data_IF_120188577616
#
_entry.id   IF_120188577616
#
_cell.length_a   1.000
_cell.length_b   1.000
_cell.length_c   1.000
_cell.angle_alpha   90.00
_cell.angle_beta   90.00
_cell.angle_gamma   90.00
#
_symmetry.space_group_name_H-M   'P 1'
#
loop_
_entity.id
_entity.type
_entity.pdbx_description
1 polymer ?
#
# COMPACT_ATOMS: atom_id res chain seq x y z
N UNK A 1 20.50 8.81 6.20
CA UNK A 1 19.00 8.25 7.51
C UNK A 1 19.03 7.08 7.24
N UNK A 2 18.50 6.84 8.34
CA UNK A 2 18.08 5.07 8.44
C UNK A 2 16.73 5.16 7.79
N UNK A 3 16.44 3.71 7.65
CA UNK A 3 15.29 3.20 6.72
C UNK A 3 14.83 1.84 7.39
N UNK A 4 13.33 1.73 7.65
CA UNK A 4 13.31 0.61 8.33
C UNK A 4 11.76 -0.09 7.64
N UNK A 5 11.69 -1.57 7.44
CA UNK A 5 10.67 -1.86 6.74
C UNK A 5 9.35 -2.31 7.61
N UNK A 6 8.40 -2.08 7.18
CA UNK A 6 6.74 -2.19 8.53
C UNK A 6 6.20 -3.86 8.39
N UNK A 7 6.38 -4.07 9.61
CA UNK A 7 5.93 -5.70 9.70
C UNK A 7 5.03 -5.67 10.76
N UNK A 8 3.78 -6.24 10.90
CA UNK A 8 3.11 -7.08 11.45
C UNK A 8 3.64 -7.10 12.89
N UNK A 9 3.47 -7.07 14.51
CA UNK A 9 3.99 -7.73 15.33
C UNK A 9 3.32 -8.62 15.74
N UNK A 10 3.40 -9.95 15.06
CA UNK A 10 3.29 -11.21 15.10
C UNK A 10 3.10 -11.59 16.83
N UNK A 11 4.32 -10.95 17.78
CA UNK A 11 4.36 -11.37 19.14
C UNK A 11 3.53 -10.95 20.03
N UNK A 12 2.51 -9.61 19.50
CA UNK A 12 1.30 -9.43 20.59
C UNK A 12 0.07 -9.84 20.51
N UNK A 13 -0.35 -9.47 21.75
CA UNK A 13 -1.90 -10.37 21.93
C UNK A 13 -3.11 -9.90 21.41
N UNK A 14 -2.72 -9.29 20.47
CA UNK A 14 -3.89 -8.54 19.94
C UNK A 14 -4.94 -9.46 18.80
N UNK A 15 -6.30 -9.65 19.08
CA UNK A 15 -7.11 -10.61 18.03
C UNK A 15 -7.97 -10.01 17.49
N UNK A 16 -7.72 -8.64 16.98
CA UNK A 16 -8.25 -7.96 16.42
C UNK A 16 -7.96 -8.33 14.58
N UNK A 17 -8.55 -8.77 13.90
CA UNK A 17 -9.18 -9.57 12.84
C UNK A 17 -10.33 -8.33 11.49
N UNK A 18 -9.81 -7.81 10.41
CA UNK A 18 -10.91 -7.56 9.37
C UNK A 18 -10.83 -8.16 8.45
N UNK A 19 -11.51 -8.35 7.82
CA UNK A 19 -12.52 -8.57 6.47
C UNK A 19 -13.25 -7.59 5.72
N UNK A 20 -12.46 -7.19 4.65
CA UNK A 20 -12.91 -6.51 4.19
C UNK A 20 -12.23 -6.44 2.86
N UNK A 21 -12.53 -5.02 1.90
CA UNK A 21 -11.75 -5.41 0.34
C UNK A 21 -12.10 -3.62 -0.35
N UNK A 22 -11.53 -3.21 -0.99
CA UNK A 22 -11.91 -2.00 -1.24
C UNK A 22 -13.08 -2.20 -2.34
N UNK A 23 -14.19 -0.71 -2.45
CA UNK A 23 -14.97 -0.78 -3.66
C UNK A 23 -14.72 -1.10 -5.33
N UNK A 24 -13.10 -0.27 -5.56
CA UNK A 24 -13.03 -0.55 -6.69
C UNK A 24 -11.90 -1.34 -6.71
N UNK A 25 -11.59 -1.51 -8.29
CA UNK A 25 -10.25 -1.72 -8.31
C UNK A 25 -10.10 -2.02 -10.15
N UNK A 26 -9.10 -1.53 -10.23
CA UNK A 26 -8.54 -1.86 -11.99
C UNK A 26 -8.05 -3.50 -12.08
N UNK A 27 -8.69 -3.63 -13.44
CA UNK A 27 -8.43 -5.08 -13.52
C UNK A 27 -7.67 -5.49 -13.69
N UNK A 28 -6.88 -6.99 -13.42
CA UNK A 28 -5.83 -7.65 -14.13
C UNK A 28 -5.75 -7.58 -15.29
N UNK A 29 -4.69 -8.05 -15.71
CA UNK A 29 -4.31 -8.20 -17.09
C UNK A 29 -3.95 -9.86 -18.01
N UNK A 30 -4.45 -10.04 -18.95
CA UNK A 30 -4.16 -10.98 -20.02
C UNK A 30 -3.24 -10.75 -21.01
N UNK A 31 -1.46 -10.92 -20.63
CA UNK A 31 -0.51 -10.45 -21.91
C UNK A 31 -0.62 -11.22 -22.83
N UNK A 32 -0.74 -10.27 -24.30
CA UNK A 32 -1.25 -11.21 -25.28
C UNK A 32 0.52 -11.89 -25.55
N UNK A 33 1.40 -10.65 -25.73
CA UNK A 33 3.40 -11.13 -25.19
C UNK A 33 3.77 -12.13 -24.53
N UNK A 34 3.55 -11.75 -23.14
CA UNK A 34 4.07 -13.07 -22.27
C UNK A 34 3.20 -14.23 -21.65
N UNK A 35 1.92 -13.79 -22.28
CA UNK A 35 1.13 -14.80 -21.55
C UNK A 35 0.55 -14.80 -20.39
N UNK A 36 1.42 -14.78 -19.45
CA UNK A 36 1.08 -13.78 -17.85
C UNK A 36 -0.37 -13.44 -17.96
N UNK A 37 -1.38 -13.82 -16.60
CA UNK A 37 -2.51 -13.29 -16.16
C UNK A 37 -2.08 -12.82 -14.94
N UNK A 38 -2.02 -11.77 -14.70
CA UNK A 38 -1.39 -11.11 -13.61
C UNK A 38 -1.80 -9.85 -13.03
N UNK A 39 -2.34 -9.51 -11.87
CA UNK A 39 -2.54 -7.73 -11.49
C UNK A 39 -1.71 -7.65 -10.04
N UNK A 40 -0.94 -5.99 -10.01
CA UNK A 40 -0.34 -5.33 -9.03
C UNK A 40 -1.28 -5.77 -7.29
N UNK A 41 -0.15 -6.39 -6.63
CA UNK A 41 -0.60 -6.29 -5.05
C UNK A 41 -0.53 -4.91 -4.83
N UNK A 42 -0.45 -4.08 -3.54
CA UNK A 42 0.01 -3.15 -3.04
C UNK A 42 0.05 -1.34 -3.65
N UNK A 43 -0.58 -1.85 -4.66
CA UNK A 43 -1.33 0.07 -5.18
C UNK A 43 -2.55 0.18 -4.79
N UNK A 44 -2.64 0.88 -3.78
CA UNK A 44 -3.73 1.49 -3.13
C UNK A 44 -4.00 3.20 -3.21
N UNK A 45 -5.26 3.56 -3.27
CA UNK A 45 -5.66 5.28 -3.09
C UNK A 45 -6.96 5.04 -2.49
N UNK A 46 -6.84 5.23 -1.12
CA UNK A 46 -8.05 4.81 -0.53
C UNK A 46 -8.99 6.18 -0.57
N UNK A 47 -8.09 7.22 -0.65
CA UNK A 47 -9.10 8.63 -0.83
C UNK A 47 -9.23 8.82 -2.65
N UNK A 48 -9.32 8.12 -3.41
CA UNK A 48 -9.49 8.20 -5.10
C UNK A 48 -11.30 7.73 -5.25
N UNK A 49 -12.32 8.76 -5.48
CA UNK A 49 -13.88 8.15 -5.76
C UNK A 49 -13.63 7.74 -7.10
N UNK A 50 -13.99 6.79 -7.68
CA UNK A 50 -14.51 6.36 -8.74
C UNK A 50 -15.80 6.71 -9.33
N UNK A 51 -16.60 7.24 -8.10
CA UNK A 51 -18.21 7.35 -9.01
C UNK A 51 -18.44 8.26 -9.85
N UNK A 52 -17.64 9.36 -10.48
CA UNK A 52 -17.80 9.64 -11.59
C UNK A 52 -17.60 8.95 -13.02
N UNK A 53 -16.96 8.16 -12.70
CA UNK A 53 -16.57 7.00 -13.84
C UNK A 53 -17.39 5.66 -13.70
N UNK A 54 -18.10 5.53 -12.66
CA UNK A 54 -18.76 4.27 -12.72
C UNK A 54 -19.55 3.45 -13.87
N UNK A 55 -19.98 4.66 -14.16
CA UNK A 55 -20.77 4.26 -15.62
C UNK A 55 -19.99 3.92 -17.11
N UNK A 56 -19.04 4.28 -16.53
CA UNK A 56 -18.47 4.35 -18.27
C UNK A 56 -17.26 2.55 -17.80
N UNK A 57 -17.41 1.71 -17.05
CA UNK A 57 -17.28 0.56 -16.95
C UNK A 57 -17.06 0.07 -15.74
N UNK A 58 -16.57 -1.14 -15.54
CA UNK A 58 -16.78 -1.82 -14.04
C UNK A 58 -15.96 -1.58 -13.56
N UNK A 59 -16.06 -1.35 -11.96
CA UNK A 59 -14.57 -1.37 -10.83
C UNK A 59 -14.96 -2.03 -10.14
N UNK A 60 -16.26 -2.26 -9.89
CA UNK A 60 -16.43 -3.07 -8.95
C UNK A 60 -16.01 -4.67 -8.35
N UNK A 61 -16.06 -5.52 -10.26
CA UNK A 61 -16.07 -6.65 -10.18
C UNK A 61 -14.49 -6.80 -10.50
N UNK A 62 -13.76 -7.98 -9.29
CA UNK A 62 -12.15 -8.33 -9.99
C UNK A 62 -12.37 -9.20 -11.05
N UNK A 63 -11.67 -9.06 -11.39
CA UNK A 63 -11.31 -10.37 -13.49
C UNK A 63 -10.47 -9.39 -13.56
N UNK A 64 -9.62 -10.35 -14.54
CA UNK A 64 -8.13 -10.00 -15.78
C UNK A 64 -9.18 -9.62 -17.35
N UNK A 65 -8.42 -8.98 -17.78
CA UNK A 65 -8.86 -7.90 -19.22
C UNK A 65 -7.65 -8.53 -20.06
N UNK A 66 -7.93 -8.44 -21.54
CA UNK A 66 -6.88 -8.08 -22.11
C UNK A 66 -6.70 -6.23 -22.08
N UNK A 67 -5.12 -6.47 -22.40
CA UNK A 67 -4.44 -5.10 -22.39
C UNK A 67 -5.36 -4.44 -22.20
N UNK A 68 -5.36 -4.59 -23.56
CA UNK A 68 -5.93 -2.90 -24.11
C UNK A 68 -7.44 -2.53 -23.50
N UNK A 69 -8.40 -3.04 -22.71
CA UNK A 69 -9.21 -3.15 -21.59
C UNK A 69 -8.94 -2.40 -20.66
N UNK A 70 -7.87 -2.86 -19.80
CA UNK A 70 -6.61 -2.50 -19.00
C UNK A 70 -6.56 -1.27 -19.49
N UNK A 71 -5.90 -0.85 -20.44
CA UNK A 71 -5.22 0.74 -20.45
C UNK A 71 -6.84 1.47 -20.57
N UNK A 72 -7.70 1.05 -21.17
CA UNK A 72 -8.46 1.84 -21.42
C UNK A 72 -9.68 2.25 -20.34
N UNK A 73 -9.71 1.48 -18.76
CA UNK A 73 -10.26 1.83 -17.71
C UNK A 73 -8.99 2.40 -17.08
N UNK A 74 -7.73 2.43 -17.43
CA UNK A 74 -6.61 3.20 -16.64
C UNK A 74 -6.99 4.58 -16.95
N UNK A 75 -7.06 4.82 -18.43
CA UNK A 75 -7.41 6.56 -18.87
C UNK A 75 -8.44 7.07 -18.30
N UNK A 76 -9.39 6.44 -17.92
CA UNK A 76 -10.66 7.00 -17.10
C UNK A 76 -10.26 7.23 -16.16
N UNK A 77 -9.48 6.16 -15.62
CA UNK A 77 -9.16 6.36 -13.60
C UNK A 77 -7.88 7.78 -13.54
N UNK A 78 -6.98 7.74 -14.82
CA UNK A 78 -5.91 8.82 -14.77
C UNK A 78 -6.38 10.35 -13.87
N UNK A 79 -7.51 11.13 -14.55
CA UNK A 79 -7.60 12.17 -14.39
C UNK A 79 -7.83 12.81 -13.21
N UNK A 80 -8.69 11.20 -12.09
CA UNK A 80 -8.92 11.65 -10.43
C UNK A 80 -8.15 11.02 -9.30
N UNK A 81 -6.61 10.94 -9.89
CA UNK A 81 -5.63 10.49 -9.52
C UNK A 81 -4.84 11.64 -9.17
N UNK A 82 -4.11 11.33 -7.87
CA UNK A 82 -3.27 12.34 -7.02
C UNK A 82 -1.78 12.67 -7.76
N UNK A 83 -1.29 13.44 -7.99
CA UNK A 83 -0.22 13.83 -8.51
C UNK A 83 1.10 12.42 -8.15
N UNK A 84 1.94 11.98 -9.01
CA UNK A 84 2.28 11.00 -9.03
C UNK A 84 1.90 9.65 -8.85
N UNK A 85 0.72 9.67 -9.24
CA UNK A 85 0.22 7.80 -8.56
C UNK A 85 1.01 6.85 -9.99
N UNK A 86 1.11 6.01 -9.34
CA UNK A 86 1.30 4.88 -10.04
C UNK A 86 -0.19 4.03 -10.51
N UNK A 87 -0.16 3.69 -12.04
CA UNK A 87 -1.71 2.51 -11.54
C UNK A 87 -1.19 1.62 -12.62
N UNK A 88 -1.10 0.55 -11.88
CA UNK A 88 -0.51 -0.76 -12.09
C UNK A 88 -2.18 -1.55 -12.51
N UNK A 89 -2.44 -2.83 -13.36
CA UNK A 89 -3.21 -3.81 -13.15
C UNK A 89 -3.65 -4.02 -11.93
N UNK A 90 -4.82 -4.47 -11.73
CA UNK A 90 -5.50 -4.74 -9.86
C UNK A 90 -4.90 -3.68 -8.74
N UNK A 91 -4.74 -2.34 -9.61
CA UNK A 91 -4.46 -0.97 -8.49
C UNK A 91 -6.03 -0.70 -7.49
N UNK A 92 -6.09 -0.50 -6.63
CA UNK A 92 -7.60 -0.05 -5.56
C UNK A 92 -7.78 1.31 -5.12
N UNK A 93 -8.90 1.86 -5.48
CA UNK A 93 -10.06 2.51 -4.81
C UNK A 93 -10.52 2.78 -3.78
N UNK A 94 -10.75 3.93 -3.08
CA UNK A 94 -11.64 4.54 -2.35
C UNK A 94 -11.98 3.74 -1.02
N UNK A 95 -13.13 3.55 -0.13
CA UNK A 95 -12.59 3.33 0.96
C UNK A 95 -13.01 2.15 1.35
N UNK A 96 -11.78 1.55 2.13
CA UNK A 96 -11.81 0.06 2.65
C UNK A 96 -13.01 -0.22 3.36
N UNK A 97 -13.92 -1.14 2.94
CA UNK A 97 -15.02 -1.80 3.22
C UNK A 97 -14.87 -2.90 3.76
N UNK A 98 -16.01 -3.33 5.07
CA UNK A 98 -16.17 -4.51 5.51
C UNK A 98 -16.49 -4.34 7.47
N UNK A 99 -15.65 -5.66 7.49
CA UNK A 99 -16.45 -6.07 8.79
C UNK A 99 -14.71 -6.48 9.79
N UNK A 100 -14.80 -5.83 11.04
CA UNK A 100 -14.03 -5.96 12.21
C UNK A 100 -14.04 -6.72 13.19
N UNK A 101 -13.41 -7.16 14.01
CA UNK A 101 -13.44 -7.83 15.74
C UNK A 101 -12.19 -7.94 16.35
N UNK A 102 -12.56 -7.53 17.79
CA UNK A 102 -11.56 -8.26 18.13
C UNK A 102 -10.89 -6.86 18.89
N UNK A 103 -9.54 -7.29 19.91
CA UNK A 103 -8.88 -6.14 20.18
C UNK A 103 -7.56 -6.12 19.26
N UNK A 104 -7.71 -4.81 18.70
CA UNK A 104 -6.71 -4.47 17.60
C UNK A 104 -5.35 -3.12 18.93
N UNK A 105 -4.41 -3.27 18.15
CA UNK A 105 -3.35 -1.92 18.27
C UNK A 105 -3.47 -0.65 17.89
N UNK A 106 -2.67 0.17 17.92
CA UNK A 106 -2.32 1.51 17.60
C UNK A 106 -2.24 1.63 15.95
N UNK A 107 -1.42 0.37 15.91
CA UNK A 107 -1.67 -0.35 13.95
C UNK A 107 -1.91 -1.56 14.21
N UNK A 108 -2.93 -1.60 12.72
CA UNK A 108 -3.47 -2.84 12.24
C UNK A 108 -3.30 -2.91 10.97
N UNK A 109 -2.70 -4.41 10.59
CA UNK A 109 -2.25 -4.79 9.12
C UNK A 109 -2.89 -5.86 8.84
N UNK A 110 -4.02 -5.79 8.36
CA UNK A 110 -5.19 -7.02 7.43
C UNK A 110 -4.55 -7.99 7.03
N UNK A 111 -3.41 -7.12 5.81
CA UNK A 111 -2.57 -7.86 5.13
C UNK A 111 -1.22 -6.83 5.14
N UNK A 112 -0.17 -7.71 4.32
CA UNK A 112 1.25 -6.87 4.79
C UNK A 112 1.51 -5.61 3.73
N UNK A 113 0.47 -5.45 2.86
CA UNK A 113 0.59 -3.78 2.62
C UNK A 113 -0.26 -3.18 2.37
N UNK A 114 -1.53 -3.32 3.22
CA UNK A 114 -2.27 -2.41 3.91
C UNK A 114 -2.25 -1.69 5.63
N UNK A 115 -1.76 -0.62 5.71
CA UNK A 115 -1.86 -0.34 6.92
C UNK A 115 -3.12 0.54 7.43
N UNK A 116 -3.39 0.35 8.33
CA UNK A 116 -4.74 0.68 8.87
C UNK A 116 -3.97 1.77 10.79
N UNK A 117 -4.58 2.58 10.94
CA UNK A 117 -4.01 3.44 12.64
C UNK A 117 -5.31 3.79 13.04
N UNK A 118 -5.37 3.74 14.56
CA UNK A 118 -6.38 4.29 15.17
C UNK A 118 -6.49 5.70 14.68
N UNK A 119 -7.54 6.81 14.65
CA UNK A 119 -7.75 7.94 14.62
C UNK A 119 -6.85 8.86 15.99
N UNK A 120 -6.66 8.45 17.39
CA UNK A 120 -6.39 9.28 18.13
C UNK A 120 -4.04 8.72 17.46
N UNK A 121 -4.26 7.29 17.19
CA UNK A 121 -3.08 7.16 17.10
C UNK A 121 -1.93 8.63 16.07
N UNK A 122 -3.07 8.13 14.62
CA UNK A 122 -2.69 9.23 13.60
C UNK A 122 -2.63 10.70 13.99
N UNK A 123 -3.38 11.11 14.86
CA UNK A 123 -3.21 12.38 15.39
C UNK A 123 -2.60 12.60 16.25
N UNK A 124 -1.20 12.04 16.82
CA UNK A 124 -0.39 12.12 17.83
C UNK A 124 1.02 12.09 16.91
N UNK A 125 0.88 11.53 15.81
CA UNK A 125 1.84 11.16 15.00
C UNK A 125 1.87 12.45 14.12
N UNK A 126 0.97 12.98 13.27
CA UNK A 126 0.72 14.20 12.63
C UNK A 126 1.16 15.80 13.26
N UNK A 127 0.75 15.65 14.79
CA UNK A 127 1.42 16.37 16.13
C UNK A 127 2.93 16.35 15.98
N UNK A 128 3.51 15.26 15.46
CA UNK A 128 5.06 15.02 15.71
C UNK A 128 5.32 15.54 14.52
N UNK A 129 4.66 16.55 13.44
CA UNK A 129 5.11 16.60 11.93
C UNK A 129 6.00 15.79 11.38
N UNK A 130 5.33 14.80 11.42
CA UNK A 130 5.57 13.69 10.47
C UNK A 130 4.71 13.87 9.03
N UNK A 131 5.75 13.81 8.18
CA UNK A 131 5.17 13.76 6.39
C UNK A 131 4.80 12.98 5.78
N UNK A 132 3.37 13.41 4.75
CA UNK A 132 3.01 12.57 4.07
C UNK A 132 1.87 11.53 4.71
N UNK A 133 1.49 12.25 6.30
CA UNK A 133 0.93 10.85 6.55
C UNK A 133 -0.76 11.54 6.31
N UNK A 134 -1.51 10.88 5.63
CA UNK A 134 -3.04 11.02 5.14
C UNK A 134 -3.49 9.69 5.83
N UNK A 135 -4.33 9.85 6.61
CA UNK A 135 -5.49 8.74 7.02
C UNK A 135 -6.94 8.97 6.05
N UNK A 136 -7.10 7.83 5.56
CA UNK A 136 -8.50 7.94 4.95
C UNK A 136 -9.71 7.13 5.78
N UNK A 137 -10.78 7.42 5.50
CA UNK A 137 -11.93 6.73 6.53
C UNK A 137 -11.78 5.47 5.99
N UNK A 138 -12.37 4.36 6.54
CA UNK A 138 -12.92 3.19 6.04
C UNK A 138 -14.57 3.05 6.64
N UNK A 139 -15.37 1.95 6.34
CA UNK A 139 -16.46 1.75 6.02
C UNK A 139 -16.64 0.17 6.98
N UNK A 140 -16.10 -0.02 7.85
CA UNK A 140 -15.58 -1.16 9.12
C UNK A 140 -16.87 -1.11 9.62
N UNK A 141 -17.52 -2.30 9.74
CA UNK A 141 -18.37 -2.53 10.95
C UNK A 141 -18.20 -3.64 12.16
N UNK A 142 -18.06 -3.23 13.20
CA UNK A 142 -18.16 -3.69 14.26
C UNK A 142 -18.84 -4.25 14.91
N UNK A 143 -18.80 -5.74 15.42
CA UNK A 143 -20.06 -6.06 16.18
C UNK A 143 -19.68 -5.87 17.74
N UNK A 144 -18.84 -5.14 18.34
CA UNK A 144 -18.78 -5.02 19.17
C UNK A 144 -19.32 -3.66 19.83
N UNK A 145 -19.36 -3.17 21.27
CA UNK A 145 -19.33 -1.68 21.88
C UNK A 145 -17.95 -1.13 22.27
N UNK A 146 -17.91 0.41 21.59
CA UNK A 146 -16.77 0.99 21.77
C UNK A 146 -15.62 0.58 21.09
N UNK A 147 -15.97 0.21 19.72
CA UNK A 147 -15.09 0.13 18.47
C UNK A 147 -13.90 1.05 18.01
N UNK A 148 -12.83 0.88 17.79
CA UNK A 148 -11.90 1.89 17.42
C UNK A 148 -12.05 2.28 15.71
N UNK A 149 -12.06 3.73 15.90
CA UNK A 149 -12.15 3.83 14.34
C UNK A 149 -10.81 3.81 14.03
N UNK A 150 -10.55 3.20 12.76
CA UNK A 150 -9.34 2.57 11.87
C UNK A 150 -9.51 3.72 11.14
N UNK A 151 -8.57 4.33 10.17
CA UNK A 151 -8.32 5.03 9.30
C UNK A 151 -6.94 4.18 8.41
N UNK A 152 -7.35 4.37 7.22
CA UNK A 152 -6.06 3.24 6.16
C UNK A 152 -5.17 4.72 5.49
N UNK A 153 -3.74 4.28 6.31
CA UNK A 153 -2.96 5.25 5.57
C UNK A 153 -2.62 4.77 4.19
N UNK A 154 -2.67 6.70 3.45
CA UNK A 154 -2.63 6.27 1.38
C UNK A 154 -1.33 6.76 1.84
N UNK A 155 -0.55 5.33 1.36
CA UNK A 155 0.93 5.41 1.43
C UNK A 155 1.40 4.52 -0.22
N UNK A 156 2.19 6.30 -0.38
CA UNK A 156 2.47 6.17 -1.87
C UNK A 156 3.26 5.22 -2.08
N UNK A 157 3.46 4.93 -3.63
CA UNK A 157 4.69 4.18 -3.99
C UNK A 157 5.61 5.36 -4.63
N UNK A 158 7.02 5.64 -3.57
CA UNK A 158 7.91 6.17 -4.15
C UNK A 158 9.06 5.45 -3.60
N UNK A 159 10.51 5.34 -4.28
CA UNK A 159 11.51 4.93 -4.23
C UNK A 159 11.75 3.45 -4.65
N UNK A 160 13.22 2.82 -4.83
CA UNK A 160 13.21 1.60 -5.22
C UNK A 160 14.10 0.57 -4.33
N UNK A 161 13.90 -0.44 -4.31
CA UNK A 161 15.26 -1.66 -4.63
C UNK A 161 16.59 -1.19 -5.47
N UNK A 162 17.48 -1.21 -4.77
CA UNK A 162 18.97 -1.24 -5.51
C UNK A 162 19.34 -2.65 -6.46
N UNK A 163 19.34 -2.22 -7.64
CA UNK A 163 19.34 -2.98 -8.51
C UNK A 163 20.34 -4.48 -8.50
N UNK A 164 21.52 -4.20 -7.77
CA UNK A 164 22.17 -5.49 -7.08
C UNK A 164 21.72 -5.88 -6.24
N UNK A 165 20.46 -6.24 -5.47
CA UNK A 165 19.91 -6.94 -4.51
C UNK A 165 18.85 -7.98 -5.48
N UNK A 166 18.58 -7.29 -6.71
CA UNK A 166 18.23 -7.92 -7.28
C UNK A 166 18.75 -9.50 -8.39
N UNK A 167 17.61 -10.62 -9.01
CA UNK A 167 18.55 -11.87 -9.41
C UNK A 167 18.41 -11.19 -10.65
N UNK A 168 20.16 -11.26 -11.64
CA UNK A 168 20.06 -11.39 -13.26
C UNK A 168 18.68 -11.92 -13.63
N UNK A 169 18.65 -11.11 -14.70
CA UNK A 169 17.54 -11.33 -15.45
C UNK A 169 16.51 -10.71 -16.72
N UNK A 170 15.87 -11.36 -17.69
CA UNK A 170 15.65 -10.86 -18.65
C UNK A 170 14.69 -9.47 -18.09
N UNK A 171 14.73 -8.33 -19.24
CA UNK A 171 13.91 -7.30 -18.68
C UNK A 171 12.51 -7.94 -18.54
N UNK A 172 11.69 -6.63 -18.05
CA UNK A 172 10.61 -6.87 -17.71
C UNK A 172 9.82 -6.58 -19.38
N UNK A 173 8.37 -7.59 -19.30
CA UNK A 173 7.88 -7.73 -20.86
C UNK A 173 7.48 -6.19 -21.34
N UNK A 174 7.71 -6.41 -22.24
CA UNK A 174 7.52 -5.23 -23.19
C UNK A 174 6.13 -4.14 -23.49
N UNK A 175 5.21 -5.19 -23.49
CA UNK A 175 3.91 -5.02 -23.55
C UNK A 175 3.08 -4.60 -22.13
N UNK A 176 3.35 -5.49 -21.33
CA UNK A 176 2.90 -5.21 -19.87
C UNK A 176 2.99 -4.78 -18.89
N UNK A 177 4.70 -4.47 -18.53
CA UNK A 177 5.84 -3.93 -17.81
C UNK A 177 6.00 -5.17 -16.74
N UNK A 178 5.29 -6.76 -16.89
CA UNK A 178 5.88 -7.97 -15.64
C UNK A 178 7.26 -7.99 -15.35
N UNK A 179 7.59 -8.24 -14.62
CA UNK A 179 8.93 -8.38 -13.98
C UNK A 179 8.79 -9.94 -12.96
N UNK A 180 7.75 -10.08 -12.58
CA UNK A 180 7.69 -11.21 -12.03
C UNK A 180 8.61 -12.19 -11.15
N UNK A 181 9.36 -10.52 -10.22
CA UNK A 181 10.16 -11.02 -8.93
C UNK A 181 9.61 -11.01 -7.58
N UNK A 182 9.99 -12.38 -6.68
CA UNK A 182 9.98 -11.98 -5.36
C UNK A 182 10.23 -11.15 -5.19
N UNK A 183 9.82 -10.29 -3.54
CA UNK A 183 11.17 -9.56 -2.64
C UNK A 183 12.60 -10.96 -2.32
N UNK A 184 13.48 -9.79 -2.83
CA UNK A 184 14.56 -10.67 -2.09
C UNK A 184 14.86 -10.60 -0.56
N UNK A 185 15.30 -11.77 -0.39
CA UNK A 185 15.63 -12.18 1.22
C UNK A 185 16.29 -11.26 2.19
N UNK A 186 17.52 -10.40 0.92
CA UNK A 186 17.95 -9.26 1.99
C UNK A 186 17.22 -8.11 0.60
N UNK A 187 16.91 -7.56 1.16
CA UNK A 187 16.18 -6.14 0.44
C UNK A 187 17.74 -5.04 0.89
N UNK A 188 17.59 -4.26 -0.30
CA UNK A 188 18.37 -3.07 -0.38
C UNK A 188 17.83 -1.57 -1.12
N UNK A 189 18.02 -0.55 -0.28
CA UNK A 189 17.53 0.50 -0.85
C UNK A 189 18.20 1.58 -2.05
N UNK A 190 17.70 1.66 -2.90
CA UNK A 190 18.40 2.49 -3.81
C UNK A 190 18.38 3.96 -3.19
N UNK A 191 19.27 4.32 -2.27
CA UNK A 191 19.43 6.07 -1.85
C UNK A 191 19.22 7.14 -2.55
N UNK A 192 19.30 7.13 -3.71
CA UNK A 192 18.84 8.22 -5.03
C UNK A 192 17.44 8.33 -5.08
N UNK A 193 16.61 7.06 -5.18
CA UNK A 193 15.25 7.32 -5.23
C UNK A 193 14.17 7.68 -4.05
N UNK A 194 15.20 8.02 -2.94
CA UNK A 194 14.37 7.83 -1.59
C UNK A 194 13.37 9.18 -1.52
N UNK A 195 12.51 9.24 -0.98
CA UNK A 195 11.74 10.73 -0.75
C UNK A 195 12.13 11.52 0.53
N UNK A 196 12.47 12.88 0.28
CA UNK A 196 12.71 13.44 1.20
C UNK A 196 11.29 13.88 1.97
N UNK A 197 10.47 14.19 1.68
CA UNK A 197 8.91 14.77 1.84
C UNK A 197 8.17 13.73 2.14
N UNK A 198 8.46 12.45 2.59
CA UNK A 198 7.45 11.27 3.20
C UNK A 198 8.39 10.55 4.48
N UNK A 199 7.27 10.32 5.67
CA UNK A 199 8.13 9.40 6.53
C UNK A 199 7.88 7.96 6.25
N UNK A 200 6.34 7.59 5.67
CA UNK A 200 6.24 6.55 5.46
C UNK A 200 5.47 6.30 3.77
N UNK A 201 6.20 5.19 2.84
CA UNK A 201 6.20 5.06 1.68
C UNK A 201 5.86 3.83 1.56
N UNK A 202 5.64 2.87 0.32
CA UNK A 202 6.50 2.03 0.22
C UNK A 202 6.69 1.89 -1.74
N UNK A 203 7.80 0.91 -1.59
CA UNK A 203 8.42 1.46 -2.93
C UNK A 203 8.11 1.08 -4.31
N UNK A 204 7.86 1.30 -5.26
CA UNK A 204 7.49 1.51 -6.11
C UNK A 204 7.81 0.04 -7.18
N UNK A 205 9.03 -0.20 -7.36
CA UNK A 205 9.18 -1.46 -7.81
C UNK A 205 8.74 -2.67 -6.78
N UNK A 206 8.49 -2.69 -5.68
CA UNK A 206 7.93 -3.36 -4.38
C UNK A 206 6.63 -2.92 -3.74
N UNK A 207 5.62 -2.67 -4.09
CA UNK A 207 4.82 -2.08 -3.41
C UNK A 207 4.01 -2.54 -2.20
N UNK A 208 4.36 -4.35 -2.11
CA UNK A 208 3.96 -4.82 -0.76
C UNK A 208 5.15 -5.10 0.39
N UNK A 209 6.09 -3.80 0.29
CA UNK A 209 7.30 -3.40 0.89
C UNK A 209 6.79 -2.15 1.90
N UNK A 210 6.51 -1.79 2.66
CA UNK A 210 6.06 -0.48 3.69
C UNK A 210 7.38 -0.18 4.12
N UNK A 211 8.05 1.15 3.89
CA UNK A 211 9.23 1.43 4.35
C UNK A 211 9.18 2.84 4.95
N UNK A 212 9.46 3.11 6.55
CA UNK A 212 9.11 4.15 6.85
C UNK A 212 11.13 4.85 7.29
N UNK A 213 10.80 6.07 7.30
CA UNK A 213 12.35 6.86 8.15
C UNK A 213 12.53 6.46 9.93
N UNK A 214 14.05 6.78 10.14
CA UNK A 214 14.19 6.75 11.43
C UNK A 214 12.97 7.45 12.02
N UNK A 215 12.75 8.91 11.58
CA UNK A 215 11.91 9.44 12.67
C UNK A 215 10.70 9.10 12.57
N UNK A 216 9.57 8.33 11.80
CA UNK A 216 8.80 7.93 11.87
C UNK A 216 9.06 6.51 13.07
N UNK A 217 10.14 5.47 13.03
CA UNK A 217 10.12 4.34 13.93
C UNK A 217 10.15 5.33 15.28
N UNK A 218 11.28 6.43 15.19
CA UNK A 218 11.24 6.75 16.88
C UNK A 218 10.10 7.53 17.31
N UNK A 219 8.86 8.59 16.90
CA UNK A 219 7.85 9.03 17.35
C UNK A 219 6.97 7.57 17.43
N UNK A 220 7.29 6.60 16.96
CA UNK A 220 5.85 5.73 17.58
C UNK A 220 6.77 5.06 18.84
N UNK A 221 7.74 4.68 18.79
CA UNK A 221 8.53 4.25 19.99
C UNK A 221 8.31 5.29 21.02
N UNK A 222 8.67 6.47 20.74
CA UNK A 222 8.50 7.85 22.02
C UNK A 222 6.69 7.86 22.54
N UNK A 223 6.15 7.21 21.64
CA UNK A 223 4.70 7.86 21.70
C UNK A 223 3.64 6.67 22.26
N UNK A 224 4.59 5.42 22.37
CA UNK A 224 4.24 3.60 22.68
C UNK A 224 2.87 3.77 22.15
N UNK A 225 3.07 3.59 20.35
CA UNK A 225 2.02 3.03 19.61
C UNK A 225 2.80 2.04 19.05
N UNK A 226 1.80 0.75 19.05
CA UNK A 226 2.05 -0.46 18.88
C UNK A 226 1.34 -1.27 17.46
N UNK A 227 1.29 -2.78 17.52
CA UNK A 227 0.80 -3.26 16.54
C UNK A 227 1.74 -3.22 15.20
N UNK A 228 2.58 -2.48 15.04
CA UNK A 228 4.21 -2.89 14.25
C UNK A 228 4.83 -3.33 14.64
N UNK A 229 6.24 -3.61 13.86
CA UNK A 229 7.56 -3.75 14.40
C UNK A 229 8.62 -2.91 13.03
N UNK A 230 9.73 -2.40 13.21
CA UNK A 230 10.77 -2.11 12.75
C UNK A 230 12.00 -2.89 12.40
N UNK A 231 11.99 -3.21 11.14
CA UNK A 231 12.91 -4.12 10.82
C UNK A 231 14.07 -3.01 9.84
N UNK A 232 15.16 -2.87 10.63
CA UNK A 232 15.93 -2.07 9.97
C UNK A 232 16.75 -2.56 8.17
N UNK A 233 16.78 -1.48 7.14
CA UNK A 233 16.67 -1.83 6.01
C UNK A 233 18.11 -1.15 5.48
N UNK A 234 19.40 -1.82 4.78
CA UNK A 234 20.29 -1.39 4.30
C UNK A 234 19.91 -0.51 3.18
N UNK A 235 20.77 0.45 3.03
CA UNK A 235 20.73 1.44 1.93
C UNK A 235 22.16 1.69 1.10
N UNK A 236 21.96 1.60 -0.26
CA UNK A 236 23.40 1.62 -1.28
C UNK A 236 22.93 3.18 -2.19
N UNK A 237 23.91 3.87 -2.46
CA UNK A 237 24.01 4.66 -3.59
C UNK A 237 24.26 3.94 -4.89
#
# INVERSE_FOLDING_TARGET
MNYFAVEKDRASDYTGFIDGSYKWSLPGIICPTCKAIWGGGGYMYPSVDLTPVTSLANFEKARAEPIEEYERMRELVRPLMPPGAVLCPGTQFGPFTGRGQGRFGSFVTPVPWILMVRREALEKLQAEGLRGLKGCPTFLRFRQRNSPELLELEILPVGDLHPDCLPRRPPPCARCGRDGVSLPDAPVLHTPTMPEHLDLFRLDNFPGLLVCTERFANACQRLGLDGITFQPLPTRG
#
